data_IF_459054505571
#
_entry.id   IF_459054505571
#
_cell.length_a   1.000
_cell.length_b   1.000
_cell.length_c   1.000
_cell.angle_alpha   90.00
_cell.angle_beta   90.00
_cell.angle_gamma   90.00
#
_symmetry.space_group_name_H-M   'P 1'
#
loop_
_entity.id
_entity.type
_entity.pdbx_description
1 polymer ?
#
# COMPACT_ATOMS: atom_id res chain seq x y z
N UNK A 1 -14.07 21.43 5.72
CA UNK A 1 -13.73 21.15 7.17
C UNK A 1 -14.16 19.72 7.93
N UNK A 2 -15.18 19.60 7.37
CA UNK A 2 -16.22 18.37 8.28
C UNK A 2 -15.48 16.82 7.90
N UNK A 3 -15.75 17.25 6.56
CA UNK A 3 -15.25 16.02 5.75
C UNK A 3 -14.26 15.16 5.31
N UNK A 4 -13.08 16.12 5.50
CA UNK A 4 -11.55 15.86 5.51
C UNK A 4 -11.18 15.14 6.92
N UNK A 5 -11.86 15.85 8.08
CA UNK A 5 -11.74 15.49 9.14
C UNK A 5 -12.33 14.13 9.62
N UNK A 6 -13.65 14.05 9.22
CA UNK A 6 -14.25 12.50 8.97
C UNK A 6 -14.02 11.67 8.19
N UNK A 7 -13.00 11.79 7.34
CA UNK A 7 -12.22 10.93 6.59
C UNK A 7 -11.43 10.06 7.12
N UNK A 8 -10.13 11.32 7.82
CA UNK A 8 -9.53 10.52 8.88
C UNK A 8 -9.77 10.30 10.06
N UNK A 9 -10.40 10.47 10.79
CA UNK A 9 -11.44 9.86 11.72
C UNK A 9 -11.99 8.49 11.59
N UNK A 10 -12.61 8.35 10.28
CA UNK A 10 -12.79 6.84 9.73
C UNK A 10 -11.45 5.81 9.66
N UNK A 11 -10.37 6.07 9.21
CA UNK A 11 -9.28 5.66 8.98
C UNK A 11 -8.65 5.41 10.47
N UNK A 12 -8.75 6.13 11.32
CA UNK A 12 -8.13 6.48 12.45
C UNK A 12 -8.75 5.35 13.30
N UNK A 13 -9.98 5.20 13.34
CA UNK A 13 -11.02 4.06 14.04
C UNK A 13 -10.68 3.10 13.57
N UNK A 14 -10.81 2.86 12.58
CA UNK A 14 -10.51 1.60 11.24
C UNK A 14 -8.83 0.68 11.94
N UNK A 15 -8.12 1.77 12.11
CA UNK A 15 -6.91 1.50 12.41
C UNK A 15 -6.37 0.82 13.78
N UNK A 16 -7.44 1.64 14.65
CA UNK A 16 -7.73 1.00 15.96
C UNK A 16 -7.92 0.01 15.86
N UNK A 17 -8.82 -0.40 15.58
CA UNK A 17 -10.13 -1.74 15.60
C UNK A 17 -9.59 -2.94 15.23
N UNK A 18 -8.35 -2.67 14.28
CA UNK A 18 -7.41 -3.43 13.39
C UNK A 18 -6.20 -3.41 13.57
N UNK A 19 -5.85 -2.77 15.26
CA UNK A 19 -4.51 -2.45 15.66
C UNK A 19 -3.41 -3.79 15.59
N UNK A 20 -3.72 -4.68 15.51
CA UNK A 20 -2.97 -6.17 15.38
C UNK A 20 -2.37 -6.46 14.35
N UNK A 21 -3.51 -6.30 12.79
CA UNK A 21 -2.72 -6.19 11.85
C UNK A 21 -2.12 -5.11 11.04
N UNK A 22 -2.13 -3.52 12.10
CA UNK A 22 -1.38 -2.66 11.43
C UNK A 22 -0.11 -2.83 12.13
N UNK A 23 0.06 -2.61 13.66
CA UNK A 23 1.28 -2.76 14.03
C UNK A 23 1.79 -4.52 13.65
N UNK A 24 1.43 -5.45 13.27
CA UNK A 24 1.93 -6.50 12.89
C UNK A 24 2.87 -6.35 11.64
N UNK A 25 2.21 -5.71 10.76
CA UNK A 25 2.74 -5.59 9.32
C UNK A 25 3.56 -4.32 9.21
N UNK A 26 3.54 -3.47 9.77
CA UNK A 26 4.58 -2.34 10.43
C UNK A 26 6.01 -3.15 11.05
N UNK A 27 5.92 -4.33 11.99
CA UNK A 27 7.08 -4.58 12.73
C UNK A 27 7.53 -6.03 11.40
N UNK A 28 6.94 -6.39 10.48
CA UNK A 28 7.71 -7.24 9.67
C UNK A 28 8.00 -6.27 8.95
N UNK A 29 7.88 -5.17 8.19
CA UNK A 29 8.71 -4.07 7.65
C UNK A 29 9.55 -3.69 8.22
N UNK A 30 9.98 -3.28 9.69
CA UNK A 30 10.87 -3.20 10.36
C UNK A 30 11.95 -4.21 10.13
N UNK A 31 11.78 -5.35 10.13
CA UNK A 31 12.06 -6.53 10.50
C UNK A 31 13.01 -6.94 9.25
N UNK A 32 12.19 -6.61 8.07
CA UNK A 32 13.00 -6.85 6.44
C UNK A 32 14.24 -5.64 6.32
N UNK A 33 13.82 -4.59 7.16
CA UNK A 33 14.80 -3.10 6.76
C UNK A 33 15.92 -3.56 7.32
N UNK A 34 15.65 -3.73 8.85
CA UNK A 34 16.67 -4.17 9.62
C UNK A 34 17.67 -5.30 8.78
N UNK A 35 17.25 -6.56 8.64
CA UNK A 35 17.84 -7.81 8.09
C UNK A 35 18.44 -7.10 6.69
N UNK A 36 18.23 -6.35 5.85
CA UNK A 36 18.55 -5.61 4.58
C UNK A 36 19.75 -4.72 5.17
N UNK A 37 19.54 -3.63 5.80
CA UNK A 37 20.78 -3.12 6.81
C UNK A 37 21.43 -4.12 7.60
N UNK A 38 21.45 -5.18 7.90
CA UNK A 38 22.58 -5.76 8.25
C UNK A 38 23.47 -6.73 7.47
N UNK A 39 22.62 -6.39 6.18
CA UNK A 39 23.47 -7.13 5.15
C UNK A 39 24.18 -6.14 4.17
N UNK A 40 24.49 -5.06 5.04
CA UNK A 40 25.35 -3.95 4.21
C UNK A 40 24.85 -3.90 2.73
N UNK A 41 23.56 -4.11 2.26
CA UNK A 41 22.79 -3.56 1.22
C UNK A 41 21.84 -3.05 1.54
N UNK A 42 21.92 -1.28 1.68
CA UNK A 42 21.29 -0.59 1.90
C UNK A 42 21.47 0.68 0.57
N UNK A 43 21.18 -0.19 -0.86
CA UNK A 43 21.18 0.71 -1.92
C UNK A 43 20.05 1.97 -1.90
N UNK A 44 19.73 2.48 -0.98
CA UNK A 44 18.09 3.17 -0.92
C UNK A 44 18.03 3.75 -2.83
N UNK A 45 18.80 3.36 -3.80
CA UNK A 45 18.43 3.21 -5.26
C UNK A 45 18.69 2.12 -6.13
N UNK A 46 19.27 1.40 -5.36
CA UNK A 46 19.10 -0.05 -6.68
C UNK A 46 17.64 -1.19 -5.96
N UNK A 47 16.76 -0.23 -5.78
CA UNK A 47 15.40 -1.51 -5.54
C UNK A 47 14.35 -0.24 -5.69
N UNK A 48 14.66 1.34 -6.23
CA UNK A 48 13.37 1.87 -6.01
C UNK A 48 12.54 1.79 -7.47
N UNK A 49 13.90 1.55 -8.93
CA UNK A 49 13.14 1.51 -9.89
C UNK A 49 12.18 0.25 -10.23
N UNK A 50 12.86 -0.93 -9.65
CA UNK A 50 12.07 -2.14 -9.54
C UNK A 50 10.82 -2.17 -8.43
N UNK A 51 10.67 -1.21 -7.43
CA UNK A 51 9.61 -0.87 -6.64
C UNK A 51 8.66 -0.26 -6.91
N UNK A 52 8.93 0.72 -8.33
CA UNK A 52 8.16 1.85 -8.26
C UNK A 52 7.53 0.55 -9.98
N UNK A 53 8.12 -0.04 -10.41
CA UNK A 53 7.76 -1.00 -11.86
C UNK A 53 6.49 -1.78 -10.77
N UNK A 54 6.95 -2.67 -9.91
CA UNK A 54 5.90 -3.26 -9.21
C UNK A 54 4.48 -2.77 -8.51
N UNK A 55 4.83 -1.48 -7.99
CA UNK A 55 3.73 -0.66 -7.59
C UNK A 55 2.52 -0.24 -8.56
N UNK A 56 3.47 0.26 -9.78
CA UNK A 56 2.68 0.32 -10.74
C UNK A 56 1.42 -1.09 -11.16
N UNK A 57 2.22 -1.87 -11.77
CA UNK A 57 1.22 -3.05 -12.04
C UNK A 57 0.51 -3.71 -10.58
N UNK A 58 0.92 -3.03 -9.85
CA UNK A 58 -0.06 -3.88 -8.31
C UNK A 58 -1.16 -2.74 -8.42
N UNK A 59 -0.76 -1.61 -8.38
CA UNK A 59 -1.86 -0.73 -8.49
C UNK A 59 -2.83 -0.79 -9.93
N UNK A 60 -2.74 -1.24 -10.91
CA UNK A 60 -3.59 -1.73 -11.70
C UNK A 60 -4.63 -2.71 -11.51
N UNK A 61 -3.53 -3.34 -10.75
CA UNK A 61 -4.31 -5.08 -10.47
C UNK A 61 -5.00 -4.49 -9.17
N UNK A 62 -4.64 -3.77 -8.06
CA UNK A 62 -5.79 -3.11 -7.35
C UNK A 62 -7.09 -2.54 -7.94
N UNK A 63 -6.81 -1.67 -8.95
CA UNK A 63 -7.66 -0.94 -9.56
C UNK A 63 -8.88 -1.54 -9.94
N UNK A 64 -8.92 -2.73 -10.57
CA UNK A 64 -9.83 -3.74 -10.90
C UNK A 64 -10.45 -4.60 -9.80
N UNK A 65 -9.95 -5.12 -8.87
CA UNK A 65 -9.88 -5.58 -7.56
C UNK A 65 -10.54 -5.07 -6.33
N UNK A 66 -10.30 -3.92 -6.16
CA UNK A 66 -10.87 -3.18 -5.17
C UNK A 66 -12.61 -2.82 -5.03
N UNK A 67 -13.14 -2.41 -5.99
CA UNK A 67 -14.75 -3.15 -6.42
C UNK A 67 -15.42 -3.86 -5.82
N UNK A 68 -14.32 -5.13 -6.22
CA UNK A 68 -14.97 -6.56 -5.87
C UNK A 68 -14.62 -6.83 -4.42
N UNK A 69 -13.77 -6.48 -4.03
CA UNK A 69 -13.18 -6.44 -2.28
C UNK A 69 -14.09 -5.80 -1.62
N UNK A 70 -14.84 -4.37 -1.50
CA UNK A 70 -15.64 -3.78 -0.80
C UNK A 70 -16.79 -4.36 -1.06
N UNK A 71 -17.52 -4.84 -2.09
CA UNK A 71 -18.73 -5.35 -2.65
C UNK A 71 -19.58 -4.47 -3.28
N UNK A 72 -18.50 -3.75 -4.09
CA UNK A 72 -19.29 -2.61 -4.80
C UNK A 72 -18.82 -3.08 -6.56
N UNK A 73 -19.37 -2.18 -7.23
CA UNK A 73 -18.96 -2.53 -8.76
C UNK A 73 -18.90 -0.98 -9.43
N UNK A 74 -18.39 -1.31 -10.36
CA UNK A 74 -17.45 0.23 -11.30
C UNK A 74 -19.30 0.43 -12.02
N UNK A 75 -20.38 -0.43 -11.99
CA UNK A 75 -21.37 0.82 -12.36
C UNK A 75 -22.26 1.54 -11.36
N UNK A 76 -21.50 1.91 -10.02
CA UNK A 76 -21.53 3.03 -9.38
C UNK A 76 -21.11 4.18 -9.02
N UNK A 77 -19.67 3.72 -9.99
CA UNK A 77 -18.69 4.82 -10.30
C UNK A 77 -19.45 5.99 -10.87
N UNK A 78 -19.99 7.13 -10.67
CA UNK A 78 -20.46 8.03 -11.70
C UNK A 78 -20.04 9.64 -11.31
N UNK A 79 -19.06 9.94 -10.93
CA UNK A 79 -18.30 10.38 -11.02
C UNK A 79 -17.10 10.87 -11.12
N UNK A 80 -16.03 11.68 -10.95
CA UNK A 80 -14.92 12.07 -11.47
C UNK A 80 -14.05 11.64 -9.81
N UNK A 81 -15.08 12.00 -9.28
CA UNK A 81 -14.30 11.94 -7.50
C UNK A 81 -14.78 10.36 -6.78
N UNK A 82 -15.43 10.09 -7.68
CA UNK A 82 -15.78 8.57 -7.48
C UNK A 82 -14.00 7.60 -7.90
N UNK A 83 -14.09 7.51 -9.59
CA UNK A 83 -12.92 6.76 -9.65
C UNK A 83 -11.43 7.61 -8.92
N UNK A 84 -10.99 9.24 -8.44
CA UNK A 84 -10.22 9.26 -7.82
C UNK A 84 -10.35 8.37 -6.56
N UNK A 85 -11.51 8.53 -5.83
CA UNK A 85 -11.07 7.67 -4.51
C UNK A 85 -10.66 6.09 -5.04
N UNK A 86 -11.99 5.36 -5.75
CA UNK A 86 -11.15 4.19 -6.43
C UNK A 86 -9.70 3.88 -6.64
N UNK A 87 -9.21 4.90 -7.58
CA UNK A 87 -7.39 5.15 -7.44
C UNK A 87 -6.84 5.15 -6.12
N UNK A 88 -6.84 6.30 -5.66
CA UNK A 88 -6.66 6.58 -4.50
C UNK A 88 -6.46 5.35 -2.88
N UNK A 89 -7.57 4.61 -3.11
CA UNK A 89 -7.83 3.59 -2.41
C UNK A 89 -6.85 2.16 -3.10
N UNK A 90 -6.45 2.16 -4.23
CA UNK A 90 -5.99 1.85 -4.86
C UNK A 90 -4.42 1.47 -5.17
N UNK A 91 -4.12 3.01 -4.77
CA UNK A 91 -2.43 3.33 -4.58
C UNK A 91 -2.37 3.22 -3.28
N UNK A 92 -2.89 2.83 -1.95
CA UNK A 92 -2.34 2.67 -1.04
C UNK A 92 -2.17 1.39 -0.55
N UNK A 93 -2.78 0.09 -1.67
CA UNK A 93 -2.44 -0.76 -1.28
C UNK A 93 -1.15 -1.56 -2.15
N UNK A 94 -0.70 -0.51 -3.22
CA UNK A 94 -0.03 -0.59 -4.03
C UNK A 94 1.63 0.04 -3.67
N UNK A 95 1.11 1.04 -3.09
CA UNK A 95 2.25 1.38 -1.88
C UNK A 95 2.88 0.39 -0.68
N UNK A 96 1.98 0.16 -0.03
CA UNK A 96 2.14 -1.46 0.72
C UNK A 96 3.10 -2.34 -0.06
N UNK A 97 2.42 -2.83 -1.20
CA UNK A 97 3.41 -3.33 -2.11
C UNK A 97 4.50 -3.67 -2.38
N UNK A 98 4.62 -2.10 -2.99
CA UNK A 98 5.75 -1.89 -3.68
C UNK A 98 7.22 -1.28 -2.59
N UNK A 99 6.62 -1.16 -0.90
CA UNK A 99 7.02 -0.97 -0.09
C UNK A 99 8.04 -1.96 0.90
N UNK A 100 7.43 -3.40 0.50
CA UNK A 100 7.56 -4.47 0.86
C UNK A 100 8.89 -5.20 -0.15
N UNK A 101 8.36 -4.93 -1.64
CA UNK A 101 8.75 -5.35 -2.36
C UNK A 101 10.93 -4.97 -2.67
N UNK A 102 10.39 -3.60 -2.11
CA UNK A 102 11.94 -2.78 -2.05
C UNK A 102 13.33 -3.73 -1.50
N UNK A 103 12.85 -3.98 0.62
CA UNK A 103 13.93 -5.18 1.07
C UNK A 103 13.75 -6.49 0.32
N UNK A 104 12.64 -7.07 0.23
CA UNK A 104 12.70 -8.72 -0.54
C UNK A 104 13.25 -8.45 -1.69
N UNK A 105 13.22 -7.60 -2.54
CA UNK A 105 14.16 -7.68 -3.60
C UNK A 105 15.54 -7.70 -3.32
N UNK A 106 16.12 -6.98 -2.66
CA UNK A 106 17.40 -6.82 -1.99
C UNK A 106 18.14 -8.05 -1.25
N UNK A 107 17.14 -8.75 -0.53
CA UNK A 107 16.72 -10.30 -0.38
C UNK A 107 17.38 -10.89 -0.99
N UNK A 108 16.07 -11.31 -1.87
CA UNK A 108 16.63 -12.52 -2.94
C UNK A 108 17.90 -12.30 -4.00
N UNK A 109 17.84 -11.04 -4.21
CA UNK A 109 19.02 -11.02 -5.35
C UNK A 109 20.70 -10.65 -4.92
N UNK A 110 20.72 -11.83 -4.04
CA UNK A 110 22.17 -12.39 -3.01
C UNK A 110 23.30 -12.28 -3.63
#
# INVERSE_FOLDING_TARGET
MYEIWLIINTFYELALANLGLVLGTLIVWVALMLITQFSKKLPWGKGVKAAVVVGLVAWVIFFVMVPGLTKSSFEYVNSVIDWLAVAGVSAAFAGLVALFFGPLYLLVKR
#
